data_IF_782967171873
#
_entry.id   IF_782967171873
#
_cell.length_a   1.000
_cell.length_b   1.000
_cell.length_c   1.000
_cell.angle_alpha   90.00
_cell.angle_beta   90.00
_cell.angle_gamma   90.00
#
_symmetry.space_group_name_H-M   'P 1'
#
loop_
_entity.id
_entity.type
_entity.pdbx_description
1 polymer ?
#
# COMPACT_ATOMS: atom_id res chain seq x y z
N UNK A 1 -51.80 -18.23 24.88
CA UNK A 1 -50.51 -17.27 24.40
C UNK A 1 -49.27 -18.68 24.17
N UNK A 2 -49.20 -18.69 22.33
CA UNK A 2 -48.18 -19.44 22.23
C UNK A 2 -46.50 -18.74 22.28
N UNK A 3 -46.00 -19.88 23.11
CA UNK A 3 -44.34 -19.83 23.54
C UNK A 3 -43.79 -19.85 22.49
N UNK A 4 -42.93 -18.97 21.66
CA UNK A 4 -42.07 -19.04 20.59
C UNK A 4 -40.62 -19.33 21.68
N UNK A 5 -40.48 -20.86 21.25
CA UNK A 5 -39.28 -20.98 21.71
C UNK A 5 -38.06 -20.80 20.47
N UNK A 6 -37.37 -20.07 20.89
CA UNK A 6 -36.19 -19.99 19.70
C UNK A 6 -35.00 -20.89 19.77
N UNK A 7 -35.21 -21.79 18.97
CA UNK A 7 -34.20 -23.05 18.54
C UNK A 7 -33.21 -22.68 17.74
N UNK A 8 -31.61 -22.23 18.56
CA UNK A 8 -30.55 -21.74 18.10
C UNK A 8 -30.39 -23.64 17.04
N UNK A 9 -30.09 -23.61 15.74
CA UNK A 9 -30.02 -24.14 14.96
C UNK A 9 -28.46 -24.28 14.53
N UNK A 10 -27.68 -23.69 15.99
CA UNK A 10 -25.85 -24.14 15.62
C UNK A 10 -25.54 -22.75 15.22
N UNK A 11 -26.40 -21.60 15.06
CA UNK A 11 -25.75 -20.49 14.51
C UNK A 11 -24.92 -19.89 15.51
N UNK A 12 -24.80 -19.80 16.60
CA UNK A 12 -23.96 -19.39 18.09
C UNK A 12 -22.78 -19.94 17.73
N UNK A 13 -23.09 -21.05 17.48
CA UNK A 13 -21.18 -22.15 17.06
C UNK A 13 -20.68 -21.51 15.77
N UNK A 14 -21.30 -21.16 14.75
CA UNK A 14 -21.46 -20.94 13.48
C UNK A 14 -20.29 -18.95 13.57
N UNK A 15 -20.87 -18.41 14.68
CA UNK A 15 -20.73 -16.64 14.94
C UNK A 15 -19.50 -17.41 15.53
N UNK A 16 -19.21 -18.16 16.62
CA UNK A 16 -18.18 -18.19 17.34
C UNK A 16 -16.67 -18.63 16.61
N UNK A 17 -16.97 -20.02 15.36
CA UNK A 17 -15.65 -20.29 14.56
C UNK A 17 -15.40 -19.15 13.53
N UNK A 18 -16.55 -17.97 13.26
CA UNK A 18 -16.15 -17.00 12.27
C UNK A 18 -15.45 -15.98 12.99
N UNK A 19 -15.84 -15.56 14.62
CA UNK A 19 -14.88 -14.39 15.33
C UNK A 19 -13.85 -15.05 15.54
N UNK A 20 -13.51 -16.41 16.17
CA UNK A 20 -12.46 -17.09 16.20
C UNK A 20 -11.54 -16.91 14.72
N UNK A 21 -11.84 -17.17 13.64
CA UNK A 21 -11.02 -17.67 12.38
C UNK A 21 -10.75 -15.86 12.19
N UNK A 22 -11.22 -15.23 12.79
CA UNK A 22 -11.33 -13.68 12.15
C UNK A 22 -10.83 -12.65 13.09
N UNK A 23 -10.64 -13.12 14.39
CA UNK A 23 -10.03 -12.41 15.47
C UNK A 23 -8.63 -11.87 15.04
N UNK A 24 -8.14 -10.55 15.38
CA UNK A 24 -7.36 -9.76 14.59
C UNK A 24 -6.52 -10.10 13.22
N UNK A 25 -6.98 -10.77 12.18
CA UNK A 25 -7.11 -10.65 11.19
C UNK A 25 -6.46 -9.44 10.47
N UNK A 26 -5.05 -9.35 10.53
CA UNK A 26 -5.15 -7.87 9.49
C UNK A 26 -4.82 -7.96 7.93
N UNK A 27 -5.27 -7.69 7.15
CA UNK A 27 -4.59 -7.66 5.60
C UNK A 27 -3.82 -6.21 5.64
N UNK A 28 -2.20 -6.13 5.47
CA UNK A 28 -1.12 -5.27 5.35
C UNK A 28 -1.20 -5.34 3.97
N UNK A 29 -1.09 -3.74 2.82
CA UNK A 29 -0.50 -3.66 1.53
C UNK A 29 0.54 -2.58 1.20
N UNK A 30 0.83 -2.46 1.46
CA UNK A 30 2.28 -1.69 1.32
C UNK A 30 3.73 -2.14 0.69
N UNK A 31 4.78 -1.34 1.34
CA UNK A 31 6.05 -1.46 0.53
C UNK A 31 6.32 -2.29 1.76
N UNK A 32 7.66 -3.33 1.27
CA UNK A 32 7.67 -4.30 2.19
C UNK A 32 9.09 -3.52 2.71
N UNK A 33 9.27 -4.02 3.48
CA UNK A 33 10.71 -3.08 4.82
C UNK A 33 12.13 -3.32 3.97
N UNK A 34 12.27 -4.35 3.23
CA UNK A 34 13.52 -5.48 2.62
C UNK A 34 13.82 -4.82 1.36
N UNK A 35 12.98 -3.66 0.97
CA UNK A 35 13.09 -3.34 -0.71
C UNK A 35 13.91 -2.57 -0.43
N UNK A 36 14.93 -3.02 -1.21
CA UNK A 36 16.01 -1.07 -1.23
C UNK A 36 15.85 -0.82 -2.86
N UNK A 37 15.95 0.62 -2.85
CA UNK A 37 16.01 1.47 -3.73
C UNK A 37 17.10 1.01 -4.99
N UNK A 38 16.40 0.67 -6.59
CA UNK A 38 17.61 0.36 -7.35
C UNK A 38 18.82 1.36 -7.69
N UNK A 39 20.00 1.30 -7.67
CA UNK A 39 20.81 2.35 -7.91
C UNK A 39 20.98 2.33 -9.08
N UNK A 40 20.91 3.57 -9.65
CA UNK A 40 20.83 4.36 -11.06
C UNK A 40 21.97 4.46 -11.21
N UNK A 41 22.97 3.85 -12.38
CA UNK A 41 24.45 4.19 -12.23
C UNK A 41 23.51 5.17 -13.62
N UNK A 42 24.43 6.84 -13.27
CA UNK A 42 24.07 7.52 -13.90
C UNK A 42 25.37 7.65 -14.67
N UNK A 43 25.61 6.86 -16.53
CA UNK A 43 27.04 7.30 -17.42
C UNK A 43 26.11 9.01 -17.68
N UNK A 44 27.48 9.64 -17.18
CA UNK A 44 27.02 11.00 -18.00
C UNK A 44 27.77 12.01 -17.12
N UNK A 45 28.46 12.86 -17.72
CA UNK A 45 29.55 13.91 -17.36
C UNK A 45 29.02 15.36 -17.24
N UNK A 46 27.54 15.55 -16.66
CA UNK A 46 26.91 16.76 -16.27
C UNK A 46 26.97 16.89 -14.91
N UNK A 47 27.44 16.70 -14.20
CA UNK A 47 27.65 16.89 -12.55
C UNK A 47 27.78 18.34 -12.24
N UNK A 48 27.99 19.67 -12.74
CA UNK A 48 28.32 20.83 -12.52
C UNK A 48 27.28 21.81 -13.11
N UNK A 49 26.05 21.75 -12.22
CA UNK A 49 25.33 22.95 -12.37
C UNK A 49 24.62 23.24 -11.01
N UNK A 50 25.44 24.35 -10.20
CA UNK A 50 25.33 25.37 -9.21
C UNK A 50 24.13 25.99 -9.34
N UNK A 51 23.18 25.79 -8.47
CA UNK A 51 21.50 26.39 -8.25
C UNK A 51 21.82 27.13 -6.24
N UNK A 52 21.87 28.26 -6.25
CA UNK A 52 21.79 28.54 -5.16
C UNK A 52 20.83 27.93 -3.97
N UNK A 53 21.61 27.20 -3.28
CA UNK A 53 20.29 26.22 -2.69
C UNK A 53 20.68 27.13 -1.13
N UNK A 54 19.37 27.46 -0.18
CA UNK A 54 19.77 28.00 0.92
C UNK A 54 20.11 27.21 2.09
N UNK A 55 21.03 27.55 2.98
CA UNK A 55 21.66 26.71 4.09
C UNK A 55 20.44 25.32 4.53
N UNK A 56 19.49 25.46 4.77
CA UNK A 56 18.57 24.81 5.44
C UNK A 56 18.55 23.60 3.80
N UNK A 57 18.32 23.60 2.60
CA UNK A 57 18.48 22.99 1.69
C UNK A 57 19.95 22.13 1.42
N UNK A 58 20.80 21.99 1.44
CA UNK A 58 21.81 21.50 1.64
C UNK A 58 22.03 20.81 2.91
N UNK A 59 21.63 21.39 3.87
CA UNK A 59 21.39 20.03 5.38
C UNK A 59 20.51 18.79 4.95
N UNK A 60 18.96 19.15 4.33
CA UNK A 60 18.02 18.24 3.86
C UNK A 60 18.66 17.31 2.76
N UNK A 61 19.58 18.02 1.93
CA UNK A 61 19.51 17.43 0.59
C UNK A 61 21.37 16.50 1.18
N UNK A 62 22.29 16.44 1.92
CA UNK A 62 23.45 15.98 2.35
C UNK A 62 22.87 14.77 3.48
N UNK A 63 21.31 14.77 4.00
CA UNK A 63 20.78 13.92 4.78
C UNK A 63 20.35 12.67 4.41
N UNK A 64 19.70 13.18 3.09
CA UNK A 64 18.93 12.02 2.26
C UNK A 64 19.28 11.73 0.93
N UNK A 65 20.71 11.14 0.68
CA UNK A 65 20.32 10.88 -0.73
C UNK A 65 19.46 9.74 -0.87
N UNK A 66 18.64 10.12 -1.40
CA UNK A 66 17.44 9.27 -1.71
C UNK A 66 17.94 7.84 -2.71
N UNK A 67 18.87 7.78 -3.29
CA UNK A 67 19.58 6.92 -3.66
C UNK A 67 20.11 5.23 -2.69
N UNK A 68 20.14 5.48 -1.52
CA UNK A 68 20.53 4.95 -0.23
C UNK A 68 19.40 4.67 0.48
N UNK A 69 18.56 5.43 0.47
CA UNK A 69 17.23 5.25 1.16
C UNK A 69 16.49 3.40 1.59
N UNK A 70 15.71 3.42 2.38
CA UNK A 70 15.05 2.00 2.18
C UNK A 70 13.70 2.75 1.57
N UNK A 71 13.26 1.40 0.44
CA UNK A 71 12.41 2.40 -0.71
C UNK A 71 11.06 2.07 0.17
N UNK A 72 10.71 1.85 1.18
CA UNK A 72 9.58 2.42 2.12
C UNK A 72 10.01 4.05 2.37
N UNK A 73 10.93 4.64 2.56
CA UNK A 73 11.02 5.55 3.19
C UNK A 73 10.35 6.40 1.89
N UNK A 74 11.18 6.71 1.32
CA UNK A 74 11.03 6.69 -0.72
C UNK A 74 9.79 6.82 -0.75
N UNK A 75 8.71 5.85 -0.32
CA UNK A 75 7.22 4.96 -0.30
C UNK A 75 6.31 6.44 0.26
N UNK A 76 6.93 6.49 1.86
CA UNK A 76 6.28 7.52 2.58
C UNK A 76 6.66 9.03 2.05
N UNK A 77 7.65 9.38 1.67
CA UNK A 77 7.89 10.91 1.16
C UNK A 77 7.08 11.42 0.06
N UNK A 78 6.52 9.83 -0.97
CA UNK A 78 5.88 10.61 -2.07
C UNK A 78 4.29 10.90 -0.95
N UNK A 79 3.88 9.50 -0.37
CA UNK A 79 2.20 9.16 0.05
C UNK A 79 1.99 10.44 0.77
N UNK A 80 2.62 11.32 1.74
CA UNK A 80 2.47 12.45 2.53
C UNK A 80 3.08 13.78 1.97
N UNK A 81 3.72 13.58 1.07
CA UNK A 81 4.73 14.89 0.53
C UNK A 81 5.36 15.04 1.80
N UNK A 82 6.79 15.33 1.67
CA UNK A 82 8.13 16.43 2.45
C UNK A 82 9.00 16.97 1.68
N UNK A 83 8.79 18.57 2.39
CA UNK A 83 9.68 19.17 1.51
C UNK A 83 9.30 19.66 0.02
N UNK A 84 10.15 19.51 -1.37
CA UNK A 84 10.08 19.99 -2.43
C UNK A 84 9.21 18.72 -2.89
N UNK A 85 9.11 17.73 -2.32
CA UNK A 85 7.82 16.39 -2.83
C UNK A 85 6.68 16.78 -3.17
N UNK A 86 5.98 16.92 -4.09
CA UNK A 86 4.61 16.99 -3.46
C UNK A 86 3.61 15.55 -3.40
N UNK A 87 2.77 15.92 -2.74
CA UNK A 87 2.26 14.56 -2.22
C UNK A 87 1.25 13.90 -3.21
N UNK A 88 1.94 12.46 -3.31
CA UNK A 88 0.93 11.44 -4.21
C UNK A 88 0.45 10.56 -3.62
N UNK A 89 -0.84 10.45 -3.03
CA UNK A 89 -1.20 9.64 -2.50
C UNK A 89 -1.12 8.34 -3.28
N UNK A 90 -0.62 7.22 -3.56
CA UNK A 90 -0.68 5.99 -4.33
C UNK A 90 -1.25 4.74 -3.37
N UNK A 91 -1.30 4.88 -1.78
CA UNK A 91 -1.57 3.72 -1.15
C UNK A 91 -2.98 4.13 -0.54
N UNK A 92 -3.45 4.93 -0.01
CA UNK A 92 -4.40 5.97 0.58
C UNK A 92 -5.51 6.49 -0.57
N UNK A 93 -5.29 6.41 -1.49
CA UNK A 93 -5.84 7.19 -3.32
C UNK A 93 -6.34 5.74 -3.73
N UNK A 94 -5.40 4.53 -3.83
CA UNK A 94 -6.23 3.08 -4.15
C UNK A 94 -6.77 2.86 -3.41
N UNK A 95 -7.10 2.62 -1.70
CA UNK A 95 -7.94 2.46 -0.97
C UNK A 95 -9.40 3.39 -1.16
N UNK A 96 -9.37 4.55 -1.55
CA UNK A 96 -10.77 5.65 -1.21
C UNK A 96 -10.85 5.45 -2.57
N UNK A 97 -10.38 5.35 -3.62
CA UNK A 97 -10.97 4.37 -4.66
C UNK A 97 -11.84 3.45 -4.96
N UNK A 98 -11.18 3.05 -4.27
CA UNK A 98 -11.82 1.23 -4.33
C UNK A 98 -12.53 0.64 -2.86
N UNK A 99 -13.00 2.04 -2.59
CA UNK A 99 -13.73 1.31 -1.10
C UNK A 99 -14.76 0.80 -0.63
N UNK A 100 -16.01 1.04 -2.36
CA UNK A 100 -16.84 0.16 -2.55
C UNK A 100 -16.78 -1.17 -2.94
N UNK A 101 -15.76 -1.35 -3.20
CA UNK A 101 -15.21 -2.81 -4.08
C UNK A 101 -15.08 -3.83 -2.83
N UNK A 102 -14.06 -2.67 -1.88
CA UNK A 102 -13.56 -3.40 -0.72
C UNK A 102 -14.47 -3.91 -0.01
N UNK A 103 -15.74 -3.31 0.46
CA UNK A 103 -16.75 -3.29 1.22
C UNK A 103 -17.50 -4.70 0.60
N UNK A 104 -17.94 -4.53 -0.90
CA UNK A 104 -18.79 -5.35 -1.50
C UNK A 104 -17.68 -6.83 -1.44
N UNK A 105 -16.57 -6.90 -1.68
CA UNK A 105 -15.80 -8.22 -1.38
C UNK A 105 -16.01 -8.84 0.33
N UNK A 106 -15.75 -7.91 0.97
CA UNK A 106 -15.70 -8.44 2.52
C UNK A 106 -17.47 -8.76 3.02
N UNK A 107 -18.18 -8.17 2.59
CA UNK A 107 -19.76 -8.88 2.62
C UNK A 107 -19.84 -9.96 1.73
N UNK A 108 -19.13 -10.22 0.93
CA UNK A 108 -19.20 -11.32 -0.12
C UNK A 108 -18.83 -12.49 0.55
N UNK A 109 -17.39 -12.01 1.64
CA UNK A 109 -16.40 -12.76 2.25
C UNK A 109 -17.09 -13.48 3.39
N UNK A 110 -18.05 -12.67 4.34
CA UNK A 110 -18.82 -12.87 5.23
C UNK A 110 -20.04 -13.92 4.82
N UNK A 111 -20.38 -13.86 4.11
CA UNK A 111 -21.85 -14.65 3.38
C UNK A 111 -21.19 -15.35 2.89
N UNK A 112 -20.27 -15.96 2.28
CA UNK A 112 -19.41 -17.23 1.60
C UNK A 112 -19.28 -18.17 3.07
N UNK A 113 -18.95 -17.01 3.79
CA UNK A 113 -18.09 -17.93 5.24
C UNK A 113 -19.08 -18.42 5.96
N UNK A 114 -20.13 -17.78 5.94
CA UNK A 114 -21.70 -17.88 6.89
C UNK A 114 -22.59 -19.76 5.87
N UNK A 115 -22.02 -19.87 4.64
CA UNK A 115 -22.36 -21.09 3.75
C UNK A 115 -21.54 -22.20 4.38
N UNK A 116 -20.39 -22.06 4.59
CA UNK A 116 -19.07 -23.27 4.77
C UNK A 116 -19.09 -22.99 2.98
N UNK A 117 -19.07 -22.32 1.66
CA UNK A 117 -18.69 -22.49 0.53
C UNK A 117 -17.42 -22.29 0.17
N UNK A 118 -16.48 -21.51 0.97
CA UNK A 118 -15.09 -21.02 0.74
C UNK A 118 -14.37 -20.92 1.89
N UNK A 119 -13.26 -21.45 1.33
CA UNK A 119 -12.32 -20.80 3.16
C UNK A 119 -11.84 -19.71 2.77
N UNK A 120 -11.99 -19.16 4.22
CA UNK A 120 -11.94 -17.50 4.65
C UNK A 120 -10.48 -17.60 4.46
N UNK A 121 -9.54 -18.58 4.48
CA UNK A 121 -8.31 -17.33 4.10
C UNK A 121 -7.61 -17.81 2.37
N UNK A 122 -8.41 -18.33 1.77
CA UNK A 122 -9.04 -17.75 0.03
C UNK A 122 -9.29 -16.65 -0.18
N UNK A 123 -10.39 -16.31 0.80
CA UNK A 123 -11.04 -15.43 0.12
C UNK A 123 -10.24 -13.96 0.63
N UNK A 124 -9.43 -14.08 2.07
CA UNK A 124 -8.99 -12.89 2.23
C UNK A 124 -7.46 -12.60 1.38
N UNK A 125 -7.04 -14.27 0.94
CA UNK A 125 -5.55 -13.69 0.03
C UNK A 125 -6.36 -13.35 -1.53
N UNK A 126 -8.00 -13.32 -2.05
CA UNK A 126 -7.98 -12.71 -3.24
C UNK A 126 -8.26 -11.14 -2.82
N UNK A 127 -8.75 -10.95 -1.81
CA UNK A 127 -8.87 -9.42 -1.42
C UNK A 127 -7.76 -8.65 -1.21
N UNK A 128 -6.59 -9.56 -0.59
CA UNK A 128 -4.76 -9.13 -0.25
C UNK A 128 -4.78 -8.80 -2.27
N UNK A 129 -4.63 -9.89 -2.62
CA UNK A 129 -4.39 -9.62 -4.37
C UNK A 129 -4.58 -8.48 -5.17
N UNK A 130 -5.76 -8.58 -4.70
CA UNK A 130 -7.27 -7.34 -5.70
C UNK A 130 -6.22 -5.91 -5.09
N UNK A 131 -6.63 -5.65 -3.93
CA UNK A 131 -5.83 -4.63 -3.18
C UNK A 131 -4.40 -3.97 -3.58
N UNK A 132 -3.83 -4.98 -3.53
CA UNK A 132 -2.43 -5.45 -4.46
C UNK A 132 -2.13 -4.56 -5.80
N UNK A 133 -2.97 -5.24 -6.68
CA UNK A 133 -3.36 -4.86 -7.83
C UNK A 133 -3.77 -3.06 -8.22
N UNK A 134 -4.73 -2.76 -7.47
CA UNK A 134 -5.41 -1.44 -7.37
C UNK A 134 -4.17 -0.75 -6.92
N UNK A 135 -3.39 -0.70 -5.92
CA UNK A 135 -2.72 0.04 -5.16
C UNK A 135 -1.46 0.05 -6.64
N UNK A 136 -0.72 -1.21 -7.01
CA UNK A 136 -0.13 -0.76 -8.53
C UNK A 136 -1.03 -0.09 -9.73
N UNK A 137 -1.64 -0.55 -9.88
CA UNK A 137 -2.67 0.36 -10.96
C UNK A 137 -2.57 2.16 -10.73
N UNK A 138 -3.09 2.38 -9.19
CA UNK A 138 -2.97 3.85 -9.02
C UNK A 138 -1.68 4.57 -8.96
N UNK A 139 -0.48 4.17 -8.99
CA UNK A 139 0.83 4.14 -9.10
C UNK A 139 1.43 4.14 -10.89
N UNK A 140 0.48 3.65 -11.46
CA UNK A 140 0.79 3.71 -12.71
C UNK A 140 -0.03 4.71 -13.47
N UNK A 141 -1.48 4.80 -13.42
CA UNK A 141 -2.51 5.21 -13.92
C UNK A 141 -2.93 6.59 -13.02
N UNK A 142 -2.56 6.40 -11.96
CA UNK A 142 -3.38 7.95 -11.10
C UNK A 142 -3.02 9.59 -11.11
N UNK A 143 -3.93 10.22 -11.35
CA UNK A 143 -4.13 11.66 -11.93
C UNK A 143 -2.88 12.47 -10.56
N UNK A 144 -1.45 12.36 -10.81
CA UNK A 144 -0.34 13.09 -9.69
C UNK A 144 0.16 14.29 -10.33
N UNK A 145 0.56 14.84 -9.51
CA UNK A 145 0.94 16.07 -9.55
C UNK A 145 2.17 16.01 -10.70
N UNK A 146 2.32 16.33 -12.07
CA UNK A 146 3.49 16.03 -12.65
C UNK A 146 4.98 16.33 -11.94
N UNK A 147 5.98 15.48 -12.50
CA UNK A 147 7.25 15.29 -12.27
C UNK A 147 7.99 17.27 -12.67
N UNK A 148 8.62 17.57 -11.99
CA UNK A 148 9.46 18.82 -12.46
C UNK A 148 10.01 18.90 -13.83
N UNK A 149 10.95 19.87 -14.10
CA UNK A 149 11.08 19.59 -15.27
C UNK A 149 13.21 19.06 -15.06
N UNK A 150 13.53 19.64 -14.45
CA UNK A 150 14.90 18.68 -13.77
C UNK A 150 14.42 17.43 -13.31
N UNK A 151 13.77 16.69 -13.11
CA UNK A 151 13.22 15.58 -12.87
C UNK A 151 13.27 14.42 -13.73
N UNK A 152 12.02 14.87 -14.88
CA UNK A 152 12.37 14.64 -16.08
C UNK A 152 13.11 14.31 -16.89
N UNK A 153 14.15 15.32 -17.27
CA UNK A 153 15.61 15.49 -17.63
C UNK A 153 16.33 14.35 -17.11
N UNK A 154 16.96 14.29 -15.37
CA UNK A 154 17.34 13.56 -14.77
C UNK A 154 16.75 11.63 -15.01
N UNK A 155 15.26 11.68 -14.92
CA UNK A 155 14.80 10.08 -15.21
C UNK A 155 14.75 9.63 -16.59
N UNK A 156 14.51 10.59 -17.60
CA UNK A 156 14.11 10.27 -18.92
C UNK A 156 12.66 10.04 -19.08
N UNK A 157 12.18 10.05 -18.10
CA UNK A 157 10.13 9.85 -17.70
C UNK A 157 9.46 10.80 -17.20
N UNK A 158 8.67 11.39 -18.06
CA UNK A 158 7.25 12.24 -17.48
C UNK A 158 6.61 11.87 -16.08
N UNK A 159 6.94 10.51 -15.90
CA UNK A 159 5.70 9.58 -15.82
C UNK A 159 6.30 9.76 -13.44
N UNK A 160 5.19 10.14 -12.90
CA UNK A 160 5.03 10.30 -11.07
C UNK A 160 5.70 8.79 -11.26
N UNK A 161 6.23 8.79 -9.59
CA UNK A 161 6.33 7.38 -9.38
C UNK A 161 6.85 6.43 -9.57
N UNK A 162 7.35 6.34 -10.62
CA UNK A 162 7.87 5.34 -11.58
C UNK A 162 9.47 6.28 -12.07
N UNK A 163 10.47 5.26 -11.79
CA UNK A 163 11.80 5.33 -12.40
C UNK A 163 12.11 4.29 -12.85
N UNK A 164 12.36 3.36 -11.91
CA UNK A 164 13.31 1.89 -12.21
C UNK A 164 11.96 0.99 -12.37
N UNK A 165 10.43 1.21 -11.73
CA UNK A 165 9.72 0.46 -11.46
C UNK A 165 9.57 0.10 -9.70
N UNK A 166 10.79 -0.50 -9.60
CA UNK A 166 10.93 -0.90 -8.27
C UNK A 166 9.53 -0.92 -6.97
N UNK A 167 9.64 0.71 -6.88
CA UNK A 167 8.05 1.24 -6.19
C UNK A 167 7.09 0.36 -6.47
N UNK A 168 6.21 0.36 -8.24
CA UNK A 168 5.71 -0.82 -7.76
C UNK A 168 5.71 -2.42 -7.63
N UNK A 169 6.52 -2.44 -7.89
CA UNK A 169 7.19 -4.11 -7.90
C UNK A 169 7.38 -4.35 -6.76
N UNK A 170 7.58 -3.52 -5.56
CA UNK A 170 7.79 -3.81 -3.88
C UNK A 170 6.72 -3.78 -3.27
N UNK A 171 5.02 -3.50 -4.05
CA UNK A 171 3.97 -3.43 -3.46
C UNK A 171 3.64 -4.81 -3.14
N UNK A 172 3.15 -5.13 -1.76
CA UNK A 172 2.85 -6.83 -1.23
C UNK A 172 1.62 -6.47 -0.39
N UNK A 173 0.68 -7.47 -0.89
CA UNK A 173 0.02 -7.84 0.47
C UNK A 173 0.51 -8.89 1.32
N UNK A 174 0.88 -9.25 2.79
CA UNK A 174 0.73 -9.63 3.24
C UNK A 174 -0.55 -10.33 4.99
N UNK A 175 -0.92 -11.34 5.08
CA UNK A 175 -1.96 -11.48 6.48
C UNK A 175 -1.35 -11.81 7.28
N UNK A 176 -1.54 -11.08 8.08
CA UNK A 176 -1.04 -11.48 9.69
C UNK A 176 -1.88 -11.62 10.37
N UNK A 177 -1.99 -12.64 11.41
CA UNK A 177 -3.24 -12.67 12.75
C UNK A 177 -2.48 -12.20 13.65
N UNK A 178 -3.19 -11.14 14.17
CA UNK A 178 -2.75 -10.22 15.69
C UNK A 178 -3.01 -11.65 16.61
N UNK A 179 -1.67 -11.57 16.81
CA UNK A 179 -1.26 -12.38 18.46
C UNK A 179 -2.01 -10.83 19.66
N UNK A 180 -2.52 -11.35 20.19
CA UNK A 180 -1.75 -10.11 21.81
C UNK A 180 -0.87 -9.80 21.54
N UNK A 181 -0.58 -8.78 21.91
CA UNK A 181 0.86 -8.24 22.36
C UNK A 181 0.60 -8.30 23.01
N UNK A 182 0.95 -9.06 24.25
CA UNK A 182 0.80 -9.19 25.62
C UNK A 182 2.13 -8.52 25.98
N UNK A 183 1.71 -7.30 26.69
CA UNK A 183 1.94 -6.09 27.66
C UNK A 183 3.69 -6.73 28.34
#
# INVERSE_FOLDING_TARGET
>A
MSRVEDIDLGWKNICKELEHELDGVVIRVGVQSSAKAAKRTVKGKDAQRTTTTTALDRRFKKQMKMTDQPLAVIAAVHEFGLGHVPQRSFLRGAYDDNKELIDTMVDRIATNSLRKDLSIQNALHQLGQVMEGKVKEKIVNGPFVPNSNETIKRKGSSRPLIDTGHLRQSIRYVIEKGGSEDE
#
